data_IF_048905201151
#
_entry.id   IF_048905201151
#
_cell.length_a   1.000
_cell.length_b   1.000
_cell.length_c   1.000
_cell.angle_alpha   90.00
_cell.angle_beta   90.00
_cell.angle_gamma   90.00
#
_symmetry.space_group_name_H-M   'P 1'
#
loop_
_entity.id
_entity.type
_entity.pdbx_description
1 polymer ?
#
# COMPACT_ATOMS: atom_id res chain seq x y z
N UNK A 1 -6.32 6.88 38.82
CA UNK A 1 -5.54 6.13 39.30
C UNK A 1 -4.76 6.71 38.34
N UNK A 2 -3.72 8.04 38.29
CA UNK A 2 -2.63 8.30 37.76
C UNK A 2 -1.59 7.41 37.66
N UNK A 3 -0.78 7.68 36.27
CA UNK A 3 0.43 6.51 36.43
C UNK A 3 1.01 7.11 35.98
N UNK A 4 2.13 8.07 37.00
CA UNK A 4 3.14 8.84 36.65
C UNK A 4 4.71 7.87 35.98
N UNK A 5 4.86 8.24 35.04
CA UNK A 5 5.65 7.26 34.32
C UNK A 5 7.34 8.54 34.67
N UNK A 6 8.17 7.32 35.30
CA UNK A 6 9.43 7.85 35.47
C UNK A 6 10.02 8.40 34.38
N UNK A 7 11.34 9.52 34.80
CA UNK A 7 11.99 9.89 33.19
C UNK A 7 12.73 9.00 32.74
N UNK A 8 13.65 7.84 33.55
CA UNK A 8 14.15 6.31 33.30
C UNK A 8 13.40 6.06 32.36
N UNK A 9 12.38 4.97 32.77
CA UNK A 9 11.36 4.77 32.12
C UNK A 9 11.26 5.12 30.61
N UNK A 10 10.59 6.43 30.49
CA UNK A 10 10.46 6.87 29.49
C UNK A 10 12.03 7.37 28.43
N UNK A 11 12.91 7.44 28.83
CA UNK A 11 14.57 7.13 28.10
C UNK A 11 14.73 5.89 27.27
N UNK A 12 14.33 4.51 28.60
CA UNK A 12 14.48 3.76 27.97
C UNK A 12 14.11 2.94 26.99
N UNK A 13 12.17 3.70 27.09
CA UNK A 13 11.65 3.29 25.89
C UNK A 13 12.01 4.33 24.37
N UNK A 14 12.36 5.24 24.79
CA UNK A 14 12.88 6.23 23.33
C UNK A 14 14.05 5.77 23.27
N UNK A 15 15.14 5.09 23.80
CA UNK A 15 16.31 4.50 23.10
C UNK A 15 16.08 3.31 22.45
N UNK A 16 15.12 2.24 23.04
CA UNK A 16 14.34 1.04 21.96
C UNK A 16 14.14 1.55 20.94
N UNK A 17 13.31 2.35 20.63
CA UNK A 17 12.38 2.65 19.55
C UNK A 17 13.85 3.09 18.54
N UNK A 18 14.66 4.42 19.51
CA UNK A 18 15.49 4.94 18.41
C UNK A 18 16.45 3.72 17.60
N UNK A 19 16.94 3.06 18.64
CA UNK A 19 17.80 1.60 17.94
C UNK A 19 17.32 1.04 17.10
N UNK A 20 16.20 0.76 16.86
CA UNK A 20 15.12 -0.07 16.39
C UNK A 20 15.18 0.86 14.89
N UNK A 21 14.76 1.71 14.93
CA UNK A 21 14.97 2.89 13.75
C UNK A 21 16.28 3.12 13.09
N UNK A 22 17.30 3.20 13.73
CA UNK A 22 18.19 3.84 13.19
C UNK A 22 19.20 2.58 12.87
N UNK A 23 18.93 1.47 13.34
CA UNK A 23 19.73 -0.02 12.95
C UNK A 23 18.96 -0.88 12.04
N UNK A 24 17.76 -1.19 11.95
CA UNK A 24 17.03 -1.48 10.41
C UNK A 24 16.31 -0.63 9.76
N UNK A 25 16.35 0.49 10.27
CA UNK A 25 15.47 1.35 8.62
C UNK A 25 14.34 0.84 8.41
N UNK A 26 13.52 1.18 7.50
CA UNK A 26 12.41 0.81 7.07
C UNK A 26 11.85 -0.60 6.87
N UNK A 27 11.06 -1.16 7.61
CA UNK A 27 10.45 -2.42 7.95
C UNK A 27 9.33 -2.90 6.90
N UNK A 28 9.37 -3.11 5.53
CA UNK A 28 8.75 -3.26 4.65
C UNK A 28 8.03 -4.59 5.40
N UNK A 29 7.11 -5.31 5.27
CA UNK A 29 6.59 -6.77 5.50
C UNK A 29 6.67 -7.37 4.52
N UNK A 30 7.55 -8.16 5.09
CA UNK A 30 8.20 -9.65 4.84
C UNK A 30 9.68 -9.33 4.00
N UNK A 31 10.18 -7.87 4.19
CA UNK A 31 11.82 -7.67 4.19
C UNK A 31 12.46 -8.02 5.17
N UNK A 32 13.93 -8.48 4.94
CA UNK A 32 15.32 -8.31 5.93
C UNK A 32 14.91 -7.47 6.91
N UNK A 33 14.58 -6.29 6.54
CA UNK A 33 14.61 -5.15 7.65
C UNK A 33 13.88 -5.96 8.76
N UNK A 34 12.44 -6.07 8.07
CA UNK A 34 11.22 -6.77 9.19
C UNK A 34 11.77 -7.97 10.45
N UNK A 35 12.30 -8.73 9.59
CA UNK A 35 13.53 -9.94 10.50
C UNK A 35 14.14 -9.10 11.20
N UNK A 36 15.20 -8.31 11.05
CA UNK A 36 16.39 -7.84 11.82
C UNK A 36 15.18 -7.26 13.06
N UNK A 37 14.62 -6.34 12.44
CA UNK A 37 13.50 -5.72 14.20
C UNK A 37 13.28 -6.64 14.94
N UNK A 38 12.41 -7.51 14.30
CA UNK A 38 11.84 -8.67 15.17
C UNK A 38 12.87 -9.65 16.37
N UNK A 39 14.13 -9.56 15.43
CA UNK A 39 15.20 -10.24 16.23
C UNK A 39 15.63 -9.18 16.89
N UNK A 40 15.58 -7.49 17.27
CA UNK A 40 15.96 -7.19 18.23
C UNK A 40 15.29 -6.99 19.35
N UNK A 41 13.84 -7.02 18.93
CA UNK A 41 12.61 -7.40 20.04
C UNK A 41 13.07 -7.88 20.56
N UNK A 42 12.92 -9.68 20.03
CA UNK A 42 13.33 -10.62 20.72
C UNK A 42 14.43 -10.73 21.95
N UNK A 43 15.31 -10.04 21.88
CA UNK A 43 16.94 -9.88 22.54
C UNK A 43 16.31 -8.56 23.48
N UNK A 44 15.42 -7.73 22.98
CA UNK A 44 15.06 -7.16 24.36
C UNK A 44 14.00 -7.92 25.87
N UNK A 45 13.47 -8.80 24.72
CA UNK A 45 12.45 -9.81 25.36
C UNK A 45 12.65 -9.90 26.19
N UNK A 46 14.11 -10.94 26.09
CA UNK A 46 15.07 -12.16 27.00
C UNK A 46 15.73 -11.47 27.76
N UNK A 47 15.45 -10.12 28.00
CA UNK A 47 16.17 -9.90 29.46
C UNK A 47 15.36 -9.68 30.29
N UNK A 48 14.23 -10.06 30.42
CA UNK A 48 13.33 -9.56 31.19
C UNK A 48 12.22 -10.96 30.83
N UNK A 49 11.97 -12.00 30.34
CA UNK A 49 11.10 -13.02 30.56
C UNK A 49 11.92 -14.40 30.47
N UNK A 50 11.21 -15.38 30.80
CA UNK A 50 11.89 -16.79 31.32
C UNK A 50 12.08 -17.62 29.44
N UNK A 51 10.75 -16.98 28.62
CA UNK A 51 10.81 -17.67 27.57
C UNK A 51 10.41 -16.68 25.96
N UNK A 52 11.47 -16.54 25.22
CA UNK A 52 10.98 -15.57 23.96
C UNK A 52 10.91 -16.20 22.74
N UNK A 53 10.11 -16.36 21.81
CA UNK A 53 10.13 -17.13 20.72
C UNK A 53 9.92 -16.46 19.48
N UNK A 54 10.15 -17.12 17.96
CA UNK A 54 9.87 -16.05 17.22
C UNK A 54 9.20 -16.91 16.12
N UNK A 55 7.67 -16.90 15.86
CA UNK A 55 6.90 -18.11 15.27
C UNK A 55 7.17 -17.67 13.63
N UNK A 56 7.74 -18.46 12.95
CA UNK A 56 7.26 -18.72 11.06
C UNK A 56 5.97 -18.87 11.07
N UNK A 57 5.55 -17.91 10.28
CA UNK A 57 4.60 -17.33 9.26
C UNK A 57 4.76 -17.04 7.67
N UNK A 58 3.71 -17.97 6.97
CA UNK A 58 3.76 -17.71 5.40
C UNK A 58 3.29 -16.29 5.00
N UNK A 59 3.97 -15.73 4.50
CA UNK A 59 3.41 -14.20 3.86
C UNK A 59 3.47 -14.28 2.16
N UNK A 60 2.60 -13.60 1.53
CA UNK A 60 2.51 -13.34 0.12
C UNK A 60 2.60 -11.65 0.05
N UNK A 61 3.90 -11.96 0.02
CA UNK A 61 5.02 -10.12 -0.36
C UNK A 61 4.06 -10.00 -1.09
N UNK A 62 3.47 -8.70 -1.80
CA UNK A 62 2.81 -7.62 -2.12
C UNK A 62 1.10 -7.78 -2.64
N UNK A 63 0.57 -9.26 -1.94
CA UNK A 63 -0.92 -9.13 -2.30
C UNK A 63 -1.67 -8.20 -2.52
N UNK A 64 -1.71 -7.35 -1.37
CA UNK A 64 -2.14 -5.67 -1.31
C UNK A 64 -1.60 -4.94 -2.57
N UNK A 65 -0.12 -5.02 -2.47
CA UNK A 65 0.63 -3.56 -2.70
C UNK A 65 0.50 -3.86 -4.06
N UNK A 66 0.49 -4.87 -4.78
CA UNK A 66 1.01 -5.13 -6.17
C UNK A 66 -0.22 -5.39 -7.02
N UNK A 67 -1.56 -5.02 -6.64
CA UNK A 67 -3.14 -5.03 -7.36
C UNK A 67 -2.76 -3.32 -7.75
N UNK A 68 -2.13 -2.19 -7.05
CA UNK A 68 -2.36 -0.84 -7.30
C UNK A 68 -1.35 -0.52 -8.66
N UNK A 69 -0.59 -1.28 -9.33
CA UNK A 69 0.34 -1.03 -10.48
C UNK A 69 -0.93 -1.50 -11.40
N UNK A 70 -2.11 -2.28 -11.34
CA UNK A 70 -2.61 -2.82 -12.40
C UNK A 70 -4.09 -2.10 -12.24
N UNK A 71 -4.97 -1.52 -11.26
CA UNK A 71 -5.28 -0.66 -10.64
C UNK A 71 -5.27 0.62 -11.51
N UNK A 72 -4.04 1.46 -11.38
CA UNK A 72 -3.60 2.55 -12.42
C UNK A 72 -3.90 2.32 -13.86
N UNK A 73 -3.37 1.19 -14.13
CA UNK A 73 -3.67 1.13 -15.62
C UNK A 73 -4.83 0.87 -15.86
N UNK A 74 -5.82 0.29 -15.30
CA UNK A 74 -6.95 0.15 -15.57
C UNK A 74 -7.67 1.52 -15.53
N UNK A 75 -7.39 2.44 -14.34
CA UNK A 75 -7.86 3.67 -14.38
C UNK A 75 -7.09 4.81 -16.03
N UNK A 76 -6.15 4.46 -16.54
CA UNK A 76 -5.88 5.32 -17.43
C UNK A 76 -6.83 4.56 -18.44
N UNK A 77 -6.72 3.56 -19.00
CA UNK A 77 -7.64 2.99 -19.15
C UNK A 77 -9.07 3.27 -19.56
N UNK A 78 -9.79 3.33 -18.88
CA UNK A 78 -10.97 3.99 -18.21
C UNK A 78 -11.63 5.12 -18.61
N UNK A 79 -10.23 6.19 -18.50
CA UNK A 79 -10.11 7.15 -18.93
C UNK A 79 -9.78 7.41 -20.29
N UNK A 80 -9.14 6.69 -21.15
CA UNK A 80 -8.83 6.67 -22.45
C UNK A 80 -9.85 6.38 -23.14
N UNK A 81 -10.65 5.40 -23.01
CA UNK A 81 -11.98 4.60 -23.05
C UNK A 81 -13.01 5.63 -22.98
N UNK A 82 -13.20 6.59 -22.26
CA UNK A 82 -14.44 7.10 -22.15
C UNK A 82 -14.09 8.60 -23.00
N UNK A 83 -13.06 9.31 -22.91
CA UNK A 83 -12.97 10.25 -24.25
C UNK A 83 -12.89 9.71 -25.55
N UNK A 84 -12.57 8.23 -25.70
CA UNK A 84 -12.79 7.77 -27.10
C UNK A 84 -14.31 7.29 -27.51
N UNK A 85 -14.86 6.49 -26.53
CA UNK A 85 -16.20 6.62 -26.95
C UNK A 85 -17.21 7.58 -27.22
N UNK A 86 -17.15 8.58 -26.27
CA UNK A 86 -17.67 10.05 -26.46
C UNK A 86 -17.55 10.31 -27.76
N UNK A 87 -16.18 10.65 -28.31
CA UNK A 87 -15.95 11.58 -29.53
C UNK A 87 -16.35 10.38 -30.87
N UNK A 88 -16.41 8.79 -30.53
CA UNK A 88 -17.07 7.57 -31.72
C UNK A 88 -18.16 7.96 -31.74
N UNK A 89 -19.09 7.89 -30.30
CA UNK A 89 -20.17 7.64 -30.51
C UNK A 89 -21.47 9.06 -30.97
N UNK A 90 -21.14 10.42 -30.55
CA UNK A 90 -21.20 11.56 -31.47
C UNK A 90 -20.91 11.75 -32.95
N UNK A 91 -19.74 11.09 -33.68
CA UNK A 91 -19.70 11.64 -34.60
C UNK A 91 -20.15 10.29 -35.65
N UNK A 92 -20.66 9.46 -34.90
CA UNK A 92 -21.43 7.94 -36.00
C UNK A 92 -23.17 8.48 -35.66
N UNK A 93 -23.53 9.45 -34.66
CA UNK A 93 -24.91 9.37 -34.44
C UNK A 93 -25.16 10.52 -35.74
N UNK A 94 -24.25 11.65 -35.63
CA UNK A 94 -24.09 12.53 -36.92
C UNK A 94 -24.15 12.53 -37.75
N UNK A 95 -23.14 11.42 -38.33
CA UNK A 95 -23.37 10.65 -39.74
C UNK A 95 -24.65 9.76 -39.95
N UNK A 96 -24.99 9.23 -39.08
CA UNK A 96 -26.29 8.49 -39.68
C UNK A 96 -27.60 9.98 -39.35
N UNK A 97 -27.63 10.99 -38.99
CA UNK A 97 -28.83 11.89 -38.98
C UNK A 97 -28.28 12.43 -40.06
N UNK A 98 -27.31 13.10 -40.69
CA UNK A 98 -26.86 13.63 -42.04
C UNK A 98 -27.29 12.69 -43.27
N UNK A 99 -27.04 11.64 -43.19
CA UNK A 99 -27.48 10.27 -44.20
C UNK A 99 -29.32 10.55 -44.45
N UNK A 100 -29.81 10.50 -43.27
CA UNK A 100 -31.70 10.60 -43.34
C UNK A 100 -31.66 11.88 -43.77
N UNK A 101 -31.38 12.98 -43.32
CA UNK A 101 -31.59 14.75 -43.70
C UNK A 101 -31.67 14.36 -45.39
N UNK A 102 -30.27 13.96 -45.72
CA UNK A 102 -30.00 13.70 -47.46
C UNK A 102 -30.95 12.96 -47.91
N UNK A 103 -31.31 11.30 -47.68
CA UNK A 103 -32.12 10.84 -48.35
C UNK A 103 -33.80 11.01 -47.96
N UNK A 104 -34.32 12.13 -46.88
CA UNK A 104 -35.44 13.03 -47.06
C UNK A 104 -35.61 13.92 -47.81
N UNK A 105 -34.80 14.92 -47.99
CA UNK A 105 -34.14 16.26 -49.00
C UNK A 105 -34.07 15.86 -50.52
N UNK A 106 -33.50 14.63 -51.01
CA UNK A 106 -34.00 13.55 -52.70
C UNK A 106 -35.14 12.89 -52.86
#
# INVERSE_FOLDING_TARGET
MEIEISKDDSEYMYNIIQNIIEECGPRMPCSPQEAKGAQMVKKELEQTCDEVNVERFTCHPRAALGWIKIDVFFIILSFSCFFLIQLFLETFLTLILAVIILGLNV
#
